data_IF_256969650994
#
_entry.id   IF_256969650994
#
_cell.length_a   1.000
_cell.length_b   1.000
_cell.length_c   1.000
_cell.angle_alpha   90.00
_cell.angle_beta   90.00
_cell.angle_gamma   90.00
#
_symmetry.space_group_name_H-M   'P 1'
#
loop_
_entity.id
_entity.type
_entity.pdbx_description
1 polymer ?
#
# COMPACT_ATOMS: atom_id res chain seq x y z
N UNK A 1 -4.16 9.02 14.85
CA UNK A 1 -3.61 9.85 13.58
C UNK A 1 -4.39 8.28 12.60
N UNK A 2 -4.75 9.35 11.51
CA UNK A 2 -6.18 8.62 10.79
C UNK A 2 -5.32 9.29 8.94
N UNK A 3 -5.25 8.44 7.80
CA UNK A 3 -5.37 8.64 6.60
C UNK A 3 -6.13 9.72 6.31
N UNK A 4 -5.74 11.22 5.60
CA UNK A 4 -6.93 11.83 5.13
C UNK A 4 -7.82 11.18 4.07
N UNK A 5 -8.65 11.71 3.79
CA UNK A 5 -9.87 10.85 2.94
C UNK A 5 -9.32 11.51 1.24
N UNK A 6 -9.09 12.84 1.09
CA UNK A 6 -8.32 13.46 0.02
C UNK A 6 -7.17 12.78 -0.96
N UNK A 7 -7.00 12.10 -1.81
CA UNK A 7 -6.25 11.48 -2.50
C UNK A 7 -5.93 10.35 -1.91
N UNK A 8 -6.75 9.27 -1.32
CA UNK A 8 -6.61 8.06 -0.38
C UNK A 8 -7.53 7.30 -1.56
N UNK A 9 -7.46 5.91 -1.74
CA UNK A 9 -7.94 4.91 -2.82
C UNK A 9 -9.09 4.03 -1.98
N UNK A 10 -10.28 3.57 -2.38
CA UNK A 10 -10.38 2.18 -1.60
C UNK A 10 -10.04 1.05 -2.54
N UNK A 11 -10.56 -0.14 -1.50
CA UNK A 11 -9.68 -1.09 -1.94
C UNK A 11 -10.61 -2.64 -0.70
N UNK A 12 -11.31 -3.77 -1.58
CA UNK A 12 -12.45 -4.59 -0.26
C UNK A 12 -11.30 -5.62 -0.67
N UNK A 13 -10.80 -6.60 0.50
CA UNK A 13 -10.13 -7.57 0.92
C UNK A 13 -10.72 -8.48 1.95
N UNK A 14 -10.88 -9.25 1.30
CA UNK A 14 -12.08 -10.54 2.38
C UNK A 14 -13.21 -10.09 2.97
N UNK A 15 -14.03 -9.16 2.07
CA UNK A 15 -14.78 -8.02 2.10
C UNK A 15 -15.29 -7.31 3.43
N UNK A 16 -14.04 -6.56 3.57
CA UNK A 16 -13.80 -5.70 4.31
C UNK A 16 -13.28 -4.10 3.78
N UNK A 17 -13.58 -3.52 3.82
CA UNK A 17 -13.23 -2.05 2.72
C UNK A 17 -12.19 -1.42 3.43
N UNK A 18 -11.11 -0.94 2.87
CA UNK A 18 -9.90 -0.60 3.42
C UNK A 18 -9.78 0.85 2.56
N UNK A 19 -9.03 1.68 3.24
CA UNK A 19 -8.74 2.61 2.89
C UNK A 19 -7.15 2.74 2.73
N UNK A 20 -6.83 3.23 1.51
CA UNK A 20 -4.63 3.56 1.79
C UNK A 20 -4.96 4.22 0.74
N UNK A 21 -3.30 4.88 0.71
CA UNK A 21 -2.88 6.29 0.35
C UNK A 21 -1.36 6.03 0.20
N UNK A 22 -0.87 6.43 -0.89
CA UNK A 22 0.19 6.96 -1.15
C UNK A 22 0.81 8.21 -1.04
N UNK A 23 1.79 8.78 -0.25
CA UNK A 23 2.04 10.20 -0.10
C UNK A 23 2.50 10.98 -1.20
N UNK A 24 1.49 12.15 -1.98
CA UNK A 24 1.76 12.45 -3.19
C UNK A 24 3.34 13.68 -3.39
N UNK A 25 3.44 14.04 -2.45
CA UNK A 25 4.63 14.69 -1.99
C UNK A 25 5.66 13.93 -1.44
N UNK A 26 7.08 13.39 -1.94
CA UNK A 26 8.28 12.69 -1.81
C UNK A 26 8.23 13.15 -0.14
N UNK A 27 8.99 12.34 0.73
CA UNK A 27 9.60 13.26 1.93
C UNK A 27 10.91 13.51 1.76
N UNK A 28 11.93 14.24 2.15
CA UNK A 28 13.08 14.59 1.23
C UNK A 28 13.97 13.64 1.35
N UNK A 29 14.14 12.57 2.20
CA UNK A 29 14.61 11.30 2.24
C UNK A 29 14.19 10.57 1.32
N UNK A 30 12.76 10.56 0.73
CA UNK A 30 12.19 9.22 -0.59
C UNK A 30 12.83 10.49 -1.71
N UNK A 31 13.04 11.82 -1.97
CA UNK A 31 13.33 12.87 -3.12
C UNK A 31 15.34 12.12 -3.44
N UNK A 32 15.67 11.52 -3.02
CA UNK A 32 16.83 11.90 -2.84
C UNK A 32 17.21 10.04 -2.76
N UNK A 33 16.29 9.29 -2.86
CA UNK A 33 16.81 7.91 -2.51
C UNK A 33 17.01 7.17 -1.56
N UNK A 34 17.15 8.03 -0.67
CA UNK A 34 17.62 7.57 0.48
C UNK A 34 16.33 6.69 1.82
N UNK A 35 15.18 6.72 1.36
CA UNK A 35 13.97 6.36 1.96
C UNK A 35 13.13 5.11 1.12
N UNK A 36 12.38 4.03 1.28
CA UNK A 36 11.77 3.28 0.51
C UNK A 36 10.57 4.29 0.01
N UNK A 37 9.62 3.38 -1.23
CA UNK A 37 8.04 4.09 -1.29
C UNK A 37 7.38 3.70 0.20
N UNK A 38 6.55 4.49 0.81
CA UNK A 38 5.59 4.19 1.97
C UNK A 38 4.49 3.93 1.10
N UNK A 39 3.15 3.20 1.63
CA UNK A 39 2.04 3.31 2.09
C UNK A 39 1.37 2.93 3.01
N UNK A 40 0.29 4.29 3.20
CA UNK A 40 -0.44 3.86 4.57
C UNK A 40 -1.75 3.04 4.42
N UNK A 41 -2.30 2.07 5.05
CA UNK A 41 -3.76 1.67 5.16
C UNK A 41 -4.18 1.48 6.29
N UNK A 42 -5.79 1.77 6.34
CA UNK A 42 -6.19 1.76 7.40
C UNK A 42 -7.99 1.14 6.53
N UNK A 43 -8.92 0.53 8.05
CA UNK A 43 -10.27 0.60 7.83
C UNK A 43 -10.67 1.46 6.89
N UNK A 44 -11.71 1.68 6.35
CA UNK A 44 -12.26 2.83 5.60
C UNK A 44 -13.66 3.23 6.50
N UNK A 45 -14.07 2.76 7.17
CA UNK A 45 -15.33 2.98 8.29
C UNK A 45 -14.72 3.38 9.65
N UNK A 46 -14.04 2.60 10.18
CA UNK A 46 -14.08 2.59 11.60
C UNK A 46 -12.21 2.81 11.35
N UNK A 47 -11.56 3.87 11.29
CA UNK A 47 -10.28 4.37 11.39
C UNK A 47 -9.88 3.81 12.30
N UNK A 48 -9.19 2.18 12.82
CA UNK A 48 -8.45 2.36 14.12
C UNK A 48 -6.70 2.34 13.38
N UNK A 49 -5.87 0.95 13.72
CA UNK A 49 -4.74 0.89 13.43
C UNK A 49 -3.79 1.03 11.75
N UNK A 50 -3.50 1.87 11.90
CA UNK A 50 -2.65 2.16 10.55
C UNK A 50 -1.78 1.35 9.99
N UNK A 51 -1.92 0.35 9.37
CA UNK A 51 -0.53 0.13 8.70
C UNK A 51 -0.05 0.30 7.90
N UNK A 52 1.19 0.57 7.74
CA UNK A 52 2.63 1.26 7.33
C UNK A 52 3.18 0.60 6.22
N UNK A 53 3.23 0.17 5.21
CA UNK A 53 4.13 -1.18 4.05
C UNK A 53 5.12 -0.22 3.85
N UNK A 54 5.89 -0.59 3.53
CA UNK A 54 7.48 0.13 2.57
C UNK A 54 7.47 -1.03 2.20
N UNK A 55 7.50 -0.34 0.32
CA UNK A 55 7.83 -1.05 -0.56
C UNK A 55 9.43 -1.14 -0.74
N UNK A 56 10.37 -1.88 -0.70
CA UNK A 56 11.67 -1.64 -1.33
C UNK A 56 12.10 -1.20 -2.85
N UNK A 57 11.22 0.07 -2.96
CA UNK A 57 11.20 0.41 -4.33
C UNK A 57 11.17 1.83 -4.06
N UNK A 58 12.66 2.54 -5.37
CA UNK A 58 12.71 3.91 -5.12
C UNK A 58 11.47 4.57 -5.90
N UNK A 59 11.20 5.74 -5.66
CA UNK A 59 10.00 6.54 -5.97
C UNK A 59 9.83 7.02 -7.19
N UNK A 60 9.23 6.69 -8.71
CA UNK A 60 9.12 7.02 -9.77
C UNK A 60 9.37 8.93 -10.01
N UNK A 61 9.39 9.28 -9.19
CA UNK A 61 9.50 11.28 -9.26
C UNK A 61 10.76 10.99 -8.36
N UNK A 62 11.79 10.13 -7.55
CA UNK A 62 13.13 10.85 -7.56
C UNK A 62 13.94 11.24 -7.92
N UNK A 63 14.68 11.87 -7.64
CA UNK A 63 15.33 12.65 -8.99
C UNK A 63 16.57 12.55 -9.11
N UNK A 64 16.72 10.81 -9.01
CA UNK A 64 17.64 10.08 -9.15
C UNK A 64 17.20 9.14 -10.28
N UNK A 65 15.77 8.74 -10.95
CA UNK A 65 15.92 8.07 -12.08
C UNK A 65 15.77 7.06 -12.14
N UNK A 66 15.33 6.41 -11.19
CA UNK A 66 15.20 5.26 -10.72
C UNK A 66 13.89 4.24 -11.06
N UNK A 67 14.43 2.88 -10.96
CA UNK A 67 13.04 2.25 -11.52
C UNK A 67 11.66 1.88 -10.60
N UNK A 68 10.22 2.45 -10.84
CA UNK A 68 9.81 2.77 -9.93
C UNK A 68 8.41 1.83 -10.23
N UNK A 69 8.28 1.47 -9.05
CA UNK A 69 6.96 0.13 -8.81
C UNK A 69 5.81 0.94 -9.19
N UNK A 70 5.23 1.11 -9.75
CA UNK A 70 3.46 1.63 -9.87
C UNK A 70 3.22 0.54 -9.02
N UNK A 71 2.48 1.45 -7.82
CA UNK A 71 1.95 0.35 -6.73
C UNK A 71 0.38 0.17 -7.30
N UNK A 72 -0.08 -1.36 -7.42
CA UNK A 72 -1.02 -1.79 -8.35
C UNK A 72 -2.09 -1.93 -7.04
N UNK A 73 -3.46 -2.02 -7.08
CA UNK A 73 -4.31 -2.57 -5.94
C UNK A 73 -4.37 -3.75 -5.42
N UNK A 74 -3.62 -4.95 -6.42
CA UNK A 74 -3.29 -6.43 -5.95
C UNK A 74 -2.25 -5.75 -4.95
N UNK A 75 -0.93 -5.40 -5.08
CA UNK A 75 0.29 -5.45 -4.25
C UNK A 75 -0.54 -4.83 -2.68
N UNK A 76 -1.39 -4.28 -2.84
CA UNK A 76 -1.94 -3.39 -1.38
C UNK A 76 -3.05 -4.43 -0.66
N UNK A 77 -3.72 -5.35 -1.67
CA UNK A 77 -4.30 -6.56 -1.22
C UNK A 77 -3.78 -7.62 -0.38
N UNK A 78 -2.70 -7.81 -1.65
CA UNK A 78 -0.93 -8.79 -0.36
C UNK A 78 -0.88 -8.11 0.62
N UNK A 79 -0.29 -6.77 0.37
CA UNK A 79 0.23 -6.86 2.02
C UNK A 79 -0.84 -6.29 3.08
N UNK A 80 -1.99 -5.80 2.71
CA UNK A 80 -3.15 -6.13 3.49
C UNK A 80 -3.00 -7.70 4.33
N UNK A 81 -3.67 -8.82 3.47
CA UNK A 81 -3.46 -10.18 4.05
C UNK A 81 -2.28 -10.98 4.58
N UNK A 82 -1.15 -10.09 4.18
CA UNK A 82 0.22 -10.53 5.02
C UNK A 82 0.00 -9.97 6.02
N UNK A 83 -0.77 -8.53 6.44
CA UNK A 83 -0.63 -8.32 7.71
C UNK A 83 -1.32 -8.36 8.52
N UNK A 84 -2.53 -8.69 8.22
CA UNK A 84 -3.34 -9.80 9.03
C UNK A 84 -2.97 -10.82 9.34
N UNK A 85 -2.17 -11.86 8.23
CA UNK A 85 -1.67 -13.03 9.15
C UNK A 85 -0.62 -12.71 10.08
N UNK A 86 0.39 -11.72 10.09
CA UNK A 86 0.97 -11.40 10.83
C UNK A 86 0.46 -10.77 11.89
N UNK A 87 -0.63 -10.94 12.61
CA UNK A 87 -1.57 -10.31 13.50
C UNK A 87 -1.68 -8.76 13.73
N UNK A 88 -1.52 -8.19 12.34
CA UNK A 88 -2.26 -6.76 12.66
C UNK A 88 -3.38 -6.82 12.76
N UNK A 89 -3.72 -6.33 13.46
CA UNK A 89 -5.65 -5.88 14.16
C UNK A 89 -5.67 -4.44 13.58
N UNK A 90 -6.80 -4.90 12.81
CA UNK A 90 -7.00 -2.66 11.78
C UNK A 90 -8.10 -2.25 12.33
N UNK A 91 -9.03 -3.11 13.54
CA UNK A 91 -10.14 -2.47 14.45
C UNK A 91 -9.56 -1.64 15.44
N UNK A 92 -8.67 -2.47 16.02
CA UNK A 92 -7.79 -2.12 17.77
C UNK A 92 -7.01 -0.61 17.19
N UNK A 93 -7.28 0.37 18.45
CA UNK A 93 -6.94 1.76 18.57
C UNK A 93 -5.18 1.46 18.84
N UNK A 94 -4.27 2.29 18.58
CA UNK A 94 -3.26 1.67 18.80
C UNK A 94 -1.62 2.53 17.75
N UNK A 95 -0.63 2.28 18.18
CA UNK A 95 0.37 2.47 17.26
C UNK A 95 0.38 1.56 15.98
N UNK A 96 1.16 2.84 14.71
CA UNK A 96 1.01 2.19 13.48
C UNK A 96 1.78 0.62 13.48
N UNK A 97 1.11 -0.35 13.09
CA UNK A 97 2.06 -1.16 12.60
C UNK A 97 2.88 -1.44 11.14
N UNK A 98 4.36 -1.49 10.84
CA UNK A 98 4.66 -1.67 10.08
C UNK A 98 5.29 -3.00 9.11
N UNK A 99 4.77 -2.85 7.87
CA UNK A 99 5.18 -4.27 6.96
C UNK A 99 6.26 -3.56 6.32
N UNK A 100 7.33 -4.79 5.94
CA UNK A 100 7.98 -4.20 4.93
C UNK A 100 8.23 -5.43 4.14
N UNK A 101 8.05 -5.46 2.48
CA UNK A 101 7.36 -6.20 1.54
C UNK A 101 8.99 -6.52 0.69
N UNK A 102 9.54 -7.53 0.32
CA UNK A 102 10.75 -8.00 -0.05
C UNK A 102 10.69 -8.15 -1.08
N UNK A 103 11.40 -7.76 -1.69
CA UNK A 103 11.64 -8.43 -3.50
C UNK A 103 11.04 -9.33 -3.90
N UNK A 104 10.87 -10.50 -3.17
CA UNK A 104 10.37 -11.69 -3.45
C UNK A 104 8.62 -11.14 -3.37
N UNK A 105 8.49 -10.84 -2.29
CA UNK A 105 7.02 -10.55 -2.76
C UNK A 105 6.49 -9.74 -3.86
N UNK A 106 7.01 -8.66 -3.82
CA UNK A 106 7.25 -7.96 -5.40
C UNK A 106 7.21 -9.24 -6.14
N UNK A 107 8.08 -9.73 -7.06
CA UNK A 107 8.09 -10.87 -7.86
C UNK A 107 7.42 -11.67 -7.99
N UNK A 108 6.57 -12.12 -7.17
CA UNK A 108 5.35 -12.92 -6.68
C UNK A 108 4.07 -12.28 -7.65
N UNK A 109 4.19 -10.87 -7.31
CA UNK A 109 3.26 -9.98 -7.75
C UNK A 109 3.35 -9.83 -9.61
N UNK A 110 4.76 -9.63 -9.96
CA UNK A 110 5.35 -9.66 -11.46
C UNK A 110 4.99 -11.15 -11.86
N UNK A 111 5.02 -12.20 -11.47
CA UNK A 111 4.47 -13.38 -12.01
C UNK A 111 3.42 -14.01 -11.96
N UNK A 112 2.35 -13.38 -11.05
CA UNK A 112 1.54 -13.11 -11.45
C UNK A 112 0.76 -12.35 -12.66
N UNK A 113 0.77 -12.75 -13.74
CA UNK A 113 0.51 -12.20 -15.15
C UNK A 113 -0.68 -12.07 -14.74
N UNK A 114 -1.96 -11.16 -15.21
CA UNK A 114 -3.48 -11.00 -14.24
C UNK A 114 -4.42 -11.93 -15.78
N UNK A 115 -4.31 -13.14 -15.32
CA UNK A 115 -5.99 -13.58 -15.73
C UNK A 115 -6.64 -12.78 -15.29
N UNK A 116 -6.89 -11.69 -14.68
CA UNK A 116 -8.24 -11.02 -14.68
C UNK A 116 -8.44 -9.60 -15.41
N UNK A 117 -8.87 -9.92 -16.61
CA UNK A 117 -9.81 -9.20 -16.87
C UNK A 117 -10.92 -7.94 -16.07
N UNK A 118 -10.24 -6.44 -16.14
CA UNK A 118 -11.02 -5.84 -15.45
C UNK A 118 -12.61 -5.48 -16.16
N UNK A 119 -13.35 -6.29 -15.61
CA UNK A 119 -14.92 -5.78 -15.62
C UNK A 119 -15.46 -5.10 -16.27
N UNK A 120 -15.81 -4.70 -17.21
CA UNK A 120 -15.89 -2.86 -17.47
C UNK A 120 -16.77 -2.32 -16.34
N UNK A 121 -16.37 -1.01 -16.04
CA UNK A 121 -17.43 0.17 -15.57
C UNK A 121 -18.48 0.76 -16.77
N UNK A 122 -19.35 0.14 -16.23
CA UNK A 122 -20.50 0.92 -16.52
C UNK A 122 -21.58 1.31 -15.51
N UNK A 123 -21.94 2.74 -15.75
CA UNK A 123 -22.93 3.43 -16.55
C UNK A 123 -22.13 4.90 -16.88
#
# INVERSE_FOLDING_TARGET
>A
MAIPKKGSRLITVDDVVYRWRIRHKPTYGQGIGESPLRLAVQLADAPGRVLLVSLRCHRPDTWLGEEAAMVRPALVAMAITKALHSGWLPSQRGSQVRLDLSRDDLAGLAEIRPALSFTRFRA
#
